data_IF_544532000646
#
_entry.id   IF_544532000646
#
_cell.length_a   1.000
_cell.length_b   1.000
_cell.length_c   1.000
_cell.angle_alpha   90.00
_cell.angle_beta   90.00
_cell.angle_gamma   90.00
#
_symmetry.space_group_name_H-M   'P 1'
#
loop_
_entity.id
_entity.type
_entity.pdbx_description
1 polymer ?
#
# COMPACT_ATOMS: atom_id res chain seq x y z
N UNK A 1 -8.00 12.00 3.45
CA UNK A 1 -6.80 11.34 3.19
C UNK A 1 -7.17 10.14 1.56
N UNK A 2 -6.67 9.84 1.01
CA UNK A 2 -6.84 8.97 -0.01
C UNK A 2 -6.67 7.12 0.54
N UNK A 3 -7.75 6.07 0.14
CA UNK A 3 -7.53 4.97 0.64
C UNK A 3 -7.85 3.85 -0.14
N UNK A 4 -6.66 2.95 -0.70
CA UNK A 4 -6.97 2.10 -1.77
C UNK A 4 -7.16 0.54 -1.45
N UNK A 5 -7.84 -0.47 -2.27
CA UNK A 5 -7.43 -1.30 -2.10
C UNK A 5 -7.57 -2.23 -3.84
N UNK A 6 -6.02 -2.56 -3.53
CA UNK A 6 -5.71 -3.13 -4.47
C UNK A 6 -6.06 -4.39 -4.83
N UNK A 7 -6.44 -4.93 -5.34
CA UNK A 7 -7.05 -6.82 -5.54
C UNK A 7 -6.97 -7.30 -7.32
N UNK A 8 -6.83 -8.43 -7.13
CA UNK A 8 -6.65 -9.97 -8.36
C UNK A 8 -7.96 -10.44 -7.94
N UNK A 9 -8.61 -10.64 -9.72
CA UNK A 9 -9.67 -12.01 -9.42
C UNK A 9 -9.16 -12.74 -9.25
N UNK A 10 -9.91 -14.24 -8.91
CA UNK A 10 -11.26 -13.80 -7.60
C UNK A 10 -10.97 -13.66 -6.17
N UNK A 11 -9.86 -12.94 -6.03
CA UNK A 11 -8.41 -13.23 -4.56
C UNK A 11 -9.15 -11.84 -3.88
N UNK A 12 -9.93 -10.94 -3.97
CA UNK A 12 -10.83 -10.03 -3.32
C UNK A 12 -11.27 -10.70 -1.80
N UNK A 13 -10.72 -10.62 -0.86
CA UNK A 13 -11.35 -11.24 0.38
C UNK A 13 -12.79 -10.55 1.04
N UNK A 14 -14.15 -11.24 1.06
CA UNK A 14 -15.69 -10.48 1.53
C UNK A 14 -15.18 -9.67 2.64
N UNK A 15 -14.55 -9.86 3.65
CA UNK A 15 -14.43 -8.97 4.77
C UNK A 15 -13.56 -8.07 4.82
N UNK A 16 -12.52 -7.93 3.50
CA UNK A 16 -11.81 -6.62 3.24
C UNK A 16 -12.85 -5.97 2.53
N UNK A 17 -13.24 -6.45 1.30
CA UNK A 17 -14.56 -6.09 0.15
C UNK A 17 -15.77 -4.86 1.24
N UNK A 18 -16.01 -5.69 2.35
CA UNK A 18 -16.81 -4.94 3.06
C UNK A 18 -16.42 -3.87 3.70
N UNK A 19 -15.15 -4.23 4.30
CA UNK A 19 -14.64 -2.88 5.24
C UNK A 19 -14.04 -1.84 4.05
N UNK A 20 -13.66 -1.84 3.00
CA UNK A 20 -13.35 -1.37 1.87
C UNK A 20 -15.07 -0.46 1.92
N UNK A 21 -16.00 -0.63 1.36
CA UNK A 21 -17.37 -0.05 0.91
C UNK A 21 -17.75 0.65 2.08
N UNK A 22 -17.68 0.03 3.31
CA UNK A 22 -18.07 0.72 4.45
C UNK A 22 -17.17 2.11 4.87
N UNK A 23 -16.03 2.11 4.92
CA UNK A 23 -14.76 3.09 5.01
C UNK A 23 -14.63 4.24 3.49
N UNK A 24 -15.07 4.14 2.14
CA UNK A 24 -15.40 4.56 1.38
C UNK A 24 -13.99 4.87 0.13
N UNK A 25 -13.32 3.10 0.58
CA UNK A 25 -11.76 3.01 -0.13
C UNK A 25 -12.20 2.77 -1.77
N UNK A 26 -11.28 3.07 -2.12
CA UNK A 26 -11.01 3.00 -3.85
C UNK A 26 -10.78 1.29 -4.27
N UNK A 27 -11.47 0.46 -4.72
CA UNK A 27 -11.45 -0.94 -4.67
C UNK A 27 -11.02 -1.28 -5.97
N UNK A 28 -9.91 -0.97 -6.32
CA UNK A 28 -8.64 -1.03 -7.32
C UNK A 28 -8.67 -2.54 -8.34
N UNK A 29 -8.72 -2.64 -9.54
CA UNK A 29 -8.66 -3.79 -10.04
C UNK A 29 -7.41 -4.11 -10.61
N UNK A 30 -6.26 -5.21 -10.44
CA UNK A 30 -5.27 -5.59 -10.68
C UNK A 30 -5.55 -6.51 -12.00
N UNK A 31 -4.43 -6.45 -12.67
CA UNK A 31 -4.17 -7.71 -14.09
C UNK A 31 -3.37 -8.99 -13.52
N UNK A 32 -3.51 -10.18 -13.13
CA UNK A 32 -2.97 -10.72 -12.39
C UNK A 32 -1.74 -11.53 -13.78
N UNK A 33 -2.56 -11.14 -15.00
CA UNK A 33 -1.10 -11.33 -15.86
C UNK A 33 -0.12 -10.31 -16.00
N UNK A 34 0.27 -9.39 -14.87
CA UNK A 34 1.03 -8.53 -15.41
C UNK A 34 1.55 -7.77 -13.99
N UNK A 35 2.59 -8.54 -13.72
CA UNK A 35 3.45 -8.35 -12.30
C UNK A 35 4.06 -6.77 -12.02
N UNK A 36 3.64 -6.15 -12.72
CA UNK A 36 3.91 -4.81 -12.95
C UNK A 36 3.09 -3.78 -12.52
N UNK A 37 1.38 -4.41 -12.74
CA UNK A 37 0.39 -3.43 -12.70
C UNK A 37 0.19 -2.65 -10.84
N UNK A 38 0.42 -3.34 -10.01
CA UNK A 38 0.51 -3.15 -8.71
C UNK A 38 1.14 -1.81 -8.59
N UNK A 39 2.62 -2.21 -8.87
CA UNK A 39 3.42 -0.82 -8.50
C UNK A 39 3.13 0.50 -9.68
N UNK A 40 2.33 0.38 -11.05
CA UNK A 40 1.95 1.12 -11.72
C UNK A 40 0.03 1.83 -11.28
N UNK A 41 -0.27 1.32 -10.04
CA UNK A 41 -1.55 1.74 -9.56
C UNK A 41 -0.72 2.48 -8.45
N UNK A 42 0.17 1.89 -7.87
CA UNK A 42 0.83 2.79 -6.57
C UNK A 42 1.76 4.27 -7.30
N UNK A 43 2.49 3.96 -8.29
CA UNK A 43 3.08 5.08 -8.95
C UNK A 43 1.72 6.05 -9.07
N UNK A 44 1.09 5.90 -9.76
CA UNK A 44 -0.27 6.90 -10.29
C UNK A 44 -1.04 7.51 -9.19
N UNK A 45 -1.34 6.30 -8.19
CA UNK A 45 -1.90 7.51 -7.05
C UNK A 45 -0.34 8.09 -5.96
N UNK A 46 0.54 7.42 -6.31
CA UNK A 46 1.66 8.50 -5.38
C UNK A 46 1.86 10.11 -6.16
N UNK A 47 2.04 9.72 -7.63
CA UNK A 47 1.97 10.96 -8.19
C UNK A 47 0.71 11.93 -8.08
N UNK A 48 -0.30 11.25 -8.02
CA UNK A 48 -1.75 11.79 -8.18
C UNK A 48 -1.47 12.86 -6.52
N UNK A 49 -1.11 12.15 -5.40
CA UNK A 49 -1.14 13.14 -4.38
C UNK A 49 0.02 13.97 -4.57
N UNK A 50 1.35 13.39 -4.99
CA UNK A 50 2.48 14.88 -5.01
C UNK A 50 2.21 16.02 -5.79
N UNK A 51 0.68 15.85 -6.37
CA UNK A 51 0.23 16.97 -7.25
C UNK A 51 1.00 17.04 -9.18
N UNK A 52 1.74 15.68 -9.47
CA UNK A 52 2.92 15.31 -10.49
C UNK A 52 1.77 14.88 -11.47
N UNK A 53 0.70 14.14 -11.25
CA UNK A 53 0.00 13.63 -11.99
C UNK A 53 -1.18 14.69 -13.44
N UNK A 54 -0.69 14.32 -14.85
CA UNK A 54 -1.36 14.97 -15.75
C UNK A 54 -2.94 14.25 -15.86
N UNK A 55 -3.78 13.51 -15.22
CA UNK A 55 -4.54 12.67 -14.98
C UNK A 55 -5.82 13.69 -14.39
N UNK A 56 -6.47 14.02 -15.42
CA UNK A 56 -7.64 14.76 -14.58
C UNK A 56 -8.56 13.79 -14.18
N UNK A 57 -8.56 12.92 -13.20
CA UNK A 57 -9.84 12.22 -13.19
C UNK A 57 -8.81 11.65 -11.61
N UNK A 58 -7.87 12.16 -11.65
CA UNK A 58 -7.14 12.27 -10.04
C UNK A 58 -7.07 13.87 -9.54
N UNK A 59 -7.28 14.65 -9.79
CA UNK A 59 -7.40 15.75 -9.22
C UNK A 59 -7.80 15.77 -7.63
N UNK A 60 -9.14 15.17 -7.49
CA UNK A 60 -9.33 15.20 -6.06
C UNK A 60 -8.34 14.32 -5.29
N UNK A 61 -7.17 13.67 -5.10
CA UNK A 61 -6.24 13.28 -4.22
C UNK A 61 -5.12 13.78 -4.01
N UNK A 62 -4.86 15.26 -5.14
CA UNK A 62 -3.83 16.19 -4.84
C UNK A 62 -3.42 16.64 -3.49
N UNK A 63 -2.54 16.20 -3.33
CA UNK A 63 -1.81 16.81 -1.65
C UNK A 63 -2.74 16.01 -0.60
N UNK A 64 -3.19 14.86 -0.89
CA UNK A 64 -4.04 13.69 0.27
C UNK A 64 -2.83 12.84 0.58
N UNK A 65 -2.97 12.36 1.75
CA UNK A 65 -2.14 11.32 2.62
C UNK A 65 -2.43 9.81 1.72
N UNK A 66 -1.45 9.05 1.46
CA UNK A 66 -2.07 7.74 0.07
C UNK A 66 -1.85 6.67 1.32
N UNK A 67 -3.55 5.72 1.70
CA UNK A 67 -3.46 4.59 2.81
C UNK A 67 -3.15 3.29 1.50
N UNK A 68 -2.89 2.30 1.76
CA UNK A 68 -3.14 1.20 0.92
C UNK A 68 -3.60 0.05 2.05
N UNK A 69 -4.11 -0.83 2.01
CA UNK A 69 -5.10 -1.54 2.53
C UNK A 69 -4.79 -2.99 1.71
N UNK A 70 -4.34 -4.27 1.97
CA UNK A 70 -4.19 -5.73 0.66
C UNK A 70 -5.44 -5.97 0.63
N UNK A 71 -5.84 -6.88 -0.24
CA UNK A 71 -6.96 -7.65 -1.00
C UNK A 71 -7.83 -8.58 0.09
N UNK A 72 -6.36 -9.11 0.86
CA UNK A 72 -6.59 -10.20 2.15
C UNK A 72 -6.68 -9.63 3.97
N UNK A 73 -6.35 -8.11 3.53
CA UNK A 73 -5.92 -7.63 5.16
C UNK A 73 -7.85 -6.89 5.44
N UNK A 74 -7.78 -6.67 6.81
CA UNK A 74 -9.24 -6.43 7.49
C UNK A 74 -8.30 -5.56 8.53
N UNK A 75 -8.36 -4.03 8.36
CA UNK A 75 -7.50 -3.32 9.23
C UNK A 75 -8.18 -3.25 10.62
N UNK A 76 -7.57 -3.08 11.52
CA UNK A 76 -7.76 -3.22 12.80
C UNK A 76 -8.65 -2.24 13.13
N UNK A 77 -10.31 -2.62 14.05
CA UNK A 77 -11.08 -1.08 14.45
C UNK A 77 -10.10 0.15 14.49
N UNK A 78 -10.37 1.67 13.41
CA UNK A 78 -10.05 3.04 13.93
C UNK A 78 -8.52 3.10 13.47
N UNK A 79 -8.14 2.02 12.90
CA UNK A 79 -6.81 2.32 12.52
C UNK A 79 -6.23 3.26 11.35
N UNK A 80 -7.66 3.04 10.33
CA UNK A 80 -7.26 4.00 9.52
C UNK A 80 -7.46 5.42 9.82
N UNK A 81 -8.13 5.62 10.29
CA UNK A 81 -8.68 6.77 11.07
C UNK A 81 -7.73 7.30 11.96
N UNK A 82 -7.25 6.34 12.72
CA UNK A 82 -5.92 6.70 13.95
C UNK A 82 -4.31 7.00 12.66
N UNK A 83 -4.26 6.42 11.86
CA UNK A 83 -3.10 6.69 10.90
C UNK A 83 -3.61 8.03 9.97
N UNK A 84 -4.70 8.38 9.90
CA UNK A 84 -5.06 9.65 9.15
C UNK A 84 -4.71 10.57 10.08
N UNK A 85 -5.04 10.48 11.13
CA UNK A 85 -4.73 11.56 12.01
C UNK A 85 -3.09 11.75 12.72
N UNK A 86 -2.50 10.70 12.22
CA UNK A 86 -1.07 10.35 12.84
C UNK A 86 -0.19 11.43 12.36
N UNK A 87 0.76 12.09 12.45
CA UNK A 87 1.65 13.22 11.82
C UNK A 87 2.69 12.41 11.34
N UNK A 88 3.17 11.22 11.69
CA UNK A 88 4.19 10.33 11.14
C UNK A 88 4.03 10.22 9.77
N UNK A 89 5.38 10.30 9.02
CA UNK A 89 5.60 10.28 7.50
C UNK A 89 4.92 8.60 7.18
N UNK A 90 5.66 7.74 7.97
CA UNK A 90 5.61 6.44 6.92
C UNK A 90 4.47 5.37 8.22
N UNK A 91 3.59 5.38 8.08
CA UNK A 91 2.45 4.23 9.10
C UNK A 91 1.98 2.71 8.83
N UNK A 92 2.56 1.87 9.41
CA UNK A 92 2.05 0.19 9.03
C UNK A 92 1.32 0.13 10.35
N UNK A 93 0.43 -0.89 10.11
CA UNK A 93 -0.23 -2.11 10.62
C UNK A 93 -0.12 -2.93 10.79
N UNK A 94 1.05 -3.95 11.57
CA UNK A 94 1.50 -5.24 11.43
C UNK A 94 0.73 -5.91 10.89
N UNK A 95 0.84 -7.69 10.60
CA UNK A 95 0.03 -8.17 10.21
C UNK A 95 0.69 -9.87 10.38
N UNK A 96 0.06 -10.82 10.65
CA UNK A 96 0.70 -12.12 10.97
C UNK A 96 0.96 -12.46 9.28
N UNK A 97 1.76 -13.45 9.11
CA UNK A 97 1.23 -14.32 7.89
C UNK A 97 0.74 -15.90 8.59
N UNK A 98 0.47 -16.28 7.31
CA UNK A 98 -0.11 -18.06 7.51
C UNK A 98 1.20 -18.78 8.25
N UNK A 99 2.20 -18.33 8.53
CA UNK A 99 3.59 -19.15 8.76
C UNK A 99 3.92 -18.64 10.39
N UNK A 100 3.04 -17.55 10.70
CA UNK A 100 3.47 -17.13 11.92
C UNK A 100 4.38 -15.74 11.87
N UNK A 101 4.69 -15.22 11.16
CA UNK A 101 5.92 -14.71 10.66
C UNK A 101 4.72 -13.30 10.71
N UNK A 102 5.75 -12.04 11.28
CA UNK A 102 4.95 -10.65 11.36
C UNK A 102 5.74 -9.96 10.28
N UNK A 103 4.69 -9.19 9.72
CA UNK A 103 5.14 -8.14 8.99
C UNK A 103 4.94 -6.92 9.54
N UNK A 104 6.28 -6.26 9.60
CA UNK A 104 6.12 -5.06 10.77
C UNK A 104 5.56 -3.61 9.62
N UNK A 105 6.57 -4.02 8.36
CA UNK A 105 6.57 -2.89 7.29
C UNK A 105 6.45 -2.90 5.98
N UNK A 106 5.31 -4.51 5.92
CA UNK A 106 4.41 -5.09 4.69
C UNK A 106 3.34 -3.51 4.20
N UNK A 107 2.84 -3.94 3.41
CA UNK A 107 1.71 -3.28 2.50
C UNK A 107 0.32 -3.26 2.77
N UNK A 108 0.29 -4.42 3.29
CA UNK A 108 -1.55 -4.80 3.95
C UNK A 108 -2.31 -3.90 4.78
N UNK A 109 -1.66 -2.81 5.37
CA UNK A 109 -1.89 -1.74 5.92
C UNK A 109 -1.63 -0.62 5.78
N UNK A 110 -1.01 0.40 5.29
CA UNK A 110 0.35 1.70 5.53
C UNK A 110 0.03 3.21 4.91
N UNK A 111 0.28 3.42 5.51
CA UNK A 111 -0.10 5.12 5.51
C UNK A 111 1.39 5.83 5.18
N UNK A 112 1.43 6.18 3.74
CA UNK A 112 2.16 7.40 3.20
C UNK A 112 1.68 8.54 3.35
N UNK A 113 2.63 10.03 4.25
CA UNK A 113 1.96 10.84 4.77
C UNK A 113 1.82 12.29 2.86
N UNK A 114 1.13 12.78 3.09
CA UNK A 114 1.23 13.82 2.23
C UNK A 114 2.42 14.31 1.92
N UNK A 115 3.28 15.12 3.41
CA UNK A 115 4.67 15.27 2.90
C UNK A 115 5.72 14.61 3.03
N UNK A 116 5.07 13.22 3.45
CA UNK A 116 6.47 12.18 2.55
C UNK A 116 6.74 12.42 1.07
N UNK A 117 5.14 12.26 0.48
CA UNK A 117 5.18 12.23 -0.84
C UNK A 117 5.59 13.30 -1.85
N UNK A 118 5.23 14.58 -0.80
CA UNK A 118 5.69 15.87 -1.72
C UNK A 118 7.05 15.90 -1.59
N UNK A 119 8.26 15.58 -0.52
CA UNK A 119 9.27 15.52 0.49
C UNK A 119 10.12 14.33 -1.25
N UNK A 120 9.28 13.48 -1.64
CA UNK A 120 10.45 12.39 -2.16
C UNK A 120 9.18 12.13 -3.54
N UNK A 121 8.74 12.58 -4.65
CA UNK A 121 7.32 12.61 -5.81
C UNK A 121 7.97 11.83 -6.69
N UNK A 122 9.12 11.73 -6.71
CA UNK A 122 9.83 10.42 -7.74
C UNK A 122 10.37 9.25 -6.52
N UNK A 123 9.90 8.93 -5.78
CA UNK A 123 10.35 7.63 -5.00
C UNK A 123 9.71 6.23 -5.52
N UNK A 124 8.32 6.24 -5.98
CA UNK A 124 7.95 5.51 -6.32
C UNK A 124 9.08 4.84 -8.25
N UNK A 125 9.43 6.18 -8.93
CA UNK A 125 10.36 5.55 -10.15
C UNK A 125 11.37 4.55 -9.64
N UNK A 126 12.30 5.76 -8.67
CA UNK A 126 13.42 5.22 -7.92
C UNK A 126 12.80 3.59 -7.57
N UNK A 127 11.83 3.41 -6.40
CA UNK A 127 11.25 2.08 -6.15
C UNK A 127 11.49 1.22 -7.37
N UNK A 128 10.73 1.66 -8.77
CA UNK A 128 10.59 0.83 -9.87
C UNK A 128 11.69 0.34 -10.67
N UNK A 129 12.87 0.91 -10.79
CA UNK A 129 13.82 0.63 -11.26
C UNK A 129 15.22 -0.73 -9.89
N UNK A 130 14.39 -0.99 -8.95
CA UNK A 130 15.28 -2.03 -8.06
C UNK A 130 14.86 -3.51 -9.24
N UNK A 131 15.95 -4.25 -8.88
CA UNK A 131 15.79 -5.55 -9.50
C UNK A 131 17.01 -6.57 -8.85
N UNK A 132 17.40 -6.08 -7.87
CA UNK A 132 18.80 -6.84 -7.03
C UNK A 132 18.48 -7.41 -6.11
N UNK A 133 16.97 -7.76 -6.04
CA UNK A 133 16.61 -9.08 -4.90
C UNK A 133 15.82 -9.98 -5.62
N UNK A 134 16.30 -10.61 -7.30
CA UNK A 134 15.76 -11.66 -7.54
C UNK A 134 14.72 -11.83 -8.40
N UNK A 135 13.82 -10.26 -8.66
CA UNK A 135 12.58 -10.33 -8.84
C UNK A 135 12.74 -9.13 -10.02
N UNK A 136 12.23 -9.38 -11.66
CA UNK A 136 12.42 -7.99 -12.15
C UNK A 136 11.69 -6.56 -11.81
N UNK A 137 12.25 -5.48 -12.18
CA UNK A 137 11.84 -4.18 -12.12
C UNK A 137 10.42 -3.94 -12.08
N UNK A 138 10.08 -3.48 -10.83
CA UNK A 138 7.93 -3.03 -11.05
C UNK A 138 7.72 -4.06 -9.97
N UNK A 139 8.29 -5.31 -10.35
CA UNK A 139 7.58 -6.41 -9.54
C UNK A 139 7.12 -6.46 -8.13
N UNK A 140 5.56 -7.14 -8.11
CA UNK A 140 5.06 -7.00 -6.73
C UNK A 140 5.75 -7.59 -6.09
N UNK A 141 5.89 -9.12 -6.42
CA UNK A 141 6.42 -9.62 -5.20
C UNK A 141 7.61 -9.09 -4.22
N UNK A 142 8.04 -7.79 -4.41
CA UNK A 142 9.10 -7.23 -3.58
C UNK A 142 8.47 -6.09 -3.53
N UNK A 143 7.76 -5.67 -3.64
CA UNK A 143 7.16 -4.05 -3.86
C UNK A 143 7.22 -3.46 -2.49
N UNK A 144 6.91 -4.33 -1.70
CA UNK A 144 7.01 -3.68 -0.20
C UNK A 144 8.48 -3.51 0.48
N UNK A 145 9.13 -4.69 -0.10
CA UNK A 145 10.88 -5.06 0.88
C UNK A 145 11.29 -3.47 0.43
N UNK A 146 11.00 -3.33 -1.24
CA UNK A 146 11.65 -2.25 -1.96
C UNK A 146 11.38 -0.85 -1.49
N UNK A 147 10.02 -0.78 -1.37
CA UNK A 147 9.34 0.81 -1.26
C UNK A 147 9.57 0.58 0.73
N UNK A 148 10.20 0.08 1.48
CA UNK A 148 10.65 -0.16 3.07
C UNK A 148 11.94 0.07 2.73
N UNK A 149 13.03 -0.53 1.68
CA UNK A 149 14.22 -0.16 1.64
C UNK A 149 14.55 1.42 1.38
N UNK A 150 13.62 1.60 0.19
CA UNK A 150 14.14 3.04 -0.22
C UNK A 150 13.62 4.32 1.18
N UNK A 151 12.48 3.81 2.15
CA UNK A 151 12.13 4.62 2.95
C UNK A 151 13.43 4.63 3.89
N UNK A 152 13.68 3.38 4.52
CA UNK A 152 14.95 3.44 5.26
C UNK A 152 15.87 4.34 4.73
N UNK A 153 16.84 3.88 3.61
CA UNK A 153 17.69 4.58 2.86
C UNK A 153 17.96 6.31 3.24
N UNK A 154 16.29 6.81 3.53
CA UNK A 154 16.07 8.27 3.29
C UNK A 154 16.27 8.56 4.66
N UNK A 155 15.99 7.82 5.89
CA UNK A 155 16.12 8.31 6.77
C UNK A 155 14.69 8.01 7.55
N UNK A 156 14.07 7.49 7.02
CA UNK A 156 12.24 6.88 7.68
C UNK A 156 12.22 5.60 8.31
N UNK A 157 11.49 5.93 9.59
CA UNK A 157 11.24 4.14 9.98
C UNK A 157 9.76 4.53 9.91
N UNK A 158 8.98 3.29 10.53
CA UNK A 158 7.55 3.19 10.39
C UNK A 158 7.15 3.56 11.69
N UNK A 159 6.15 4.24 12.27
CA UNK A 159 4.92 4.21 13.50
C UNK A 159 4.22 3.14 13.21
N UNK A 160 4.26 2.16 14.35
CA UNK A 160 3.52 0.75 14.08
C UNK A 160 1.91 1.38 14.83
N UNK A 161 1.10 1.07 14.47
CA UNK A 161 -0.36 1.08 14.69
C UNK A 161 -0.92 -0.43 15.25
N UNK A 162 -2.27 -0.43 15.76
CA UNK A 162 -2.96 -1.59 16.19
C UNK A 162 -2.75 -2.86 15.08
N UNK A 163 -2.38 -3.99 15.19
CA UNK A 163 -2.26 -5.03 14.17
C UNK A 163 -3.49 -5.27 13.83
N UNK A 164 -3.56 -5.15 12.09
CA UNK A 164 -4.46 -5.98 11.40
C UNK A 164 -4.79 -7.72 11.37
N UNK A 165 -5.69 -7.98 10.75
CA UNK A 165 -5.76 -9.26 10.18
C UNK A 165 -5.53 -9.67 9.06
N UNK A 166 -4.58 -10.48 9.17
CA UNK A 166 -4.34 -11.21 7.83
C UNK A 166 -5.60 -12.29 7.03
N UNK A 167 -5.83 -12.35 6.25
CA UNK A 167 -7.08 -13.46 5.90
C UNK A 167 -6.55 -14.23 4.57
N UNK A 168 -4.98 -14.06 4.48
CA UNK A 168 -4.65 -15.03 3.28
C UNK A 168 -4.32 -16.22 3.91
N UNK A 169 -5.37 -18.06 3.23
CA UNK A 169 -5.42 -19.00 4.06
C UNK A 169 -3.49 -19.45 2.29
N UNK A 170 -2.58 -19.68 3.08
CA UNK A 170 -1.64 -20.27 2.23
C UNK A 170 -1.63 -21.53 1.71
N UNK A 171 -2.58 -22.69 2.91
CA UNK A 171 -3.16 -23.75 2.27
C UNK A 171 -4.08 -24.07 1.12
N UNK A 172 -5.03 -23.00 0.34
CA UNK A 172 -5.59 -23.49 -0.04
C UNK A 172 -5.45 -21.95 -1.48
N UNK A 173 -4.52 -20.99 -1.07
CA UNK A 173 -4.15 -20.66 -2.43
C UNK A 173 -2.31 -20.20 -2.28
N UNK A 174 -1.78 -21.31 -3.04
CA UNK A 174 -0.36 -20.92 -2.85
C UNK A 174 -0.09 -19.74 -3.82
#
# INVERSE_FOLDING_TARGET
MTVIVPYVEPFLESETETWARANGALICLLLQSDSSHYWTLLSMMWMASAGTSRDPGLSEHVGKPLTVVEQDVVPARGVVEAMEACPEPWCASPYQLGTGVWLDEGLGCTKFSAKLIADHPDLMEVVGWIDDDGMPARDWHRLDVRIARTLRDLGYAPHRHRRSTHLHDYSKRP
#
